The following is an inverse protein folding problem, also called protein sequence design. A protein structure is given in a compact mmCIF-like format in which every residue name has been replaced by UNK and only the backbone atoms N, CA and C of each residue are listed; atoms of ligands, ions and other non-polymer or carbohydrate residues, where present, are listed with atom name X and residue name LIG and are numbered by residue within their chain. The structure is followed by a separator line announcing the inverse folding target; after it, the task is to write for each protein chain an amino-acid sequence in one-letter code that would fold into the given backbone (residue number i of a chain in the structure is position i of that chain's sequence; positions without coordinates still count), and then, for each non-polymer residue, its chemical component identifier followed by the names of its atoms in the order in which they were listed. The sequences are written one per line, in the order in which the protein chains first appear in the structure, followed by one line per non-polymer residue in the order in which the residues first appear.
data_IF_167868732463
#
_entry.id   IF_167868732463
#
_cell.length_a   1.000
_cell.length_b   1.000
_cell.length_c   1.000
_cell.angle_alpha   90.00
_cell.angle_beta   90.00
_cell.angle_gamma   90.00
#
_symmetry.space_group_name_H-M   'P 1'
#
loop_
_entity.id
_entity.type
_entity.pdbx_description
1 polymer ?
#
# COMPACT_ATOMS: atom_id res chain seq x y z
N UNK A 1 -27.96 -25.98 0.66
CA UNK A 1 -27.15 -24.84 -0.16
C UNK A 1 -25.84 -24.58 0.80
N UNK A 2 -24.71 -25.03 1.06
CA UNK A 2 -23.62 -24.97 2.02
C UNK A 2 -22.87 -24.41 0.72
N UNK A 3 -22.77 -23.16 1.09
CA UNK A 3 -21.98 -22.34 0.49
C UNK A 3 -21.91 -20.73 0.93
N UNK A 4 -21.89 -21.00 2.68
CA UNK A 4 -21.87 -19.65 3.02
C UNK A 4 -20.74 -19.42 4.52
N UNK A 5 -20.08 -19.97 4.52
CA UNK A 5 -19.19 -20.27 5.90
C UNK A 5 -17.61 -20.37 5.49
N UNK A 6 -17.33 -20.20 4.45
CA UNK A 6 -15.94 -20.31 4.57
C UNK A 6 -15.36 -19.48 2.97
N UNK A 7 -14.39 -18.75 3.30
CA UNK A 7 -13.65 -17.55 2.99
C UNK A 7 -13.88 -16.34 2.65
N UNK A 8 -14.35 -15.54 3.47
CA UNK A 8 -14.26 -13.66 3.45
C UNK A 8 -13.10 -13.91 4.31
N UNK A 9 -12.24 -14.19 4.14
CA UNK A 9 -10.46 -13.99 4.02
C UNK A 9 -10.28 -12.23 3.33
N UNK A 10 -10.96 -11.33 4.46
CA UNK A 10 -10.73 -9.96 3.71
C UNK A 10 -9.45 -9.95 3.51
N UNK A 11 -9.03 -9.79 2.55
CA UNK A 11 -7.19 -9.45 2.30
C UNK A 11 -6.54 -8.49 3.10
N UNK A 12 -5.75 -8.62 4.08
CA UNK A 12 -5.22 -7.04 4.68
C UNK A 12 -5.04 -5.68 3.82
N UNK A 13 -5.02 -6.53 2.19
CA UNK A 13 -4.80 -4.82 1.50
C UNK A 13 -6.17 -4.13 0.60
N UNK A 14 -7.65 -5.16 1.55
CA UNK A 14 -8.60 -4.58 1.25
C UNK A 14 -9.19 -3.50 2.30
N UNK A 15 -7.83 -3.02 2.92
CA UNK A 15 -8.21 -2.03 4.31
C UNK A 15 -7.40 -0.50 3.83
N UNK A 16 -8.13 -0.36 3.36
CA UNK A 16 -7.92 1.47 2.50
C UNK A 16 -6.29 2.44 3.49
N UNK A 17 -7.23 2.43 5.02
CA UNK A 17 -6.30 3.39 5.95
C UNK A 17 -5.03 2.34 6.25
N UNK A 18 -5.05 0.90 5.95
CA UNK A 18 -3.94 -0.08 6.29
C UNK A 18 -2.60 -0.12 4.94
N UNK A 19 -3.53 0.27 3.91
CA UNK A 19 -2.50 0.44 2.40
C UNK A 19 -2.22 1.54 2.47
N UNK A 20 -1.91 2.99 2.77
CA UNK A 20 -2.00 4.16 2.99
C UNK A 20 -1.08 4.49 3.86
N UNK A 21 -1.17 3.45 5.43
CA UNK A 21 -0.19 3.98 5.88
C UNK A 21 1.07 2.69 5.41
N UNK A 22 1.05 1.47 5.26
CA UNK A 22 1.92 0.99 4.48
C UNK A 22 2.63 1.79 3.45
N UNK A 23 1.83 2.80 2.16
CA UNK A 23 2.63 3.12 1.90
C UNK A 23 3.66 4.16 2.43
N UNK A 24 3.38 4.48 3.19
CA UNK A 24 3.93 5.63 3.99
C UNK A 24 5.21 5.00 4.76
N UNK A 25 5.13 3.49 5.35
CA UNK A 25 6.13 3.26 6.75
C UNK A 25 7.09 1.75 5.77
N UNK A 26 6.16 1.24 4.29
CA UNK A 26 6.82 0.54 3.55
C UNK A 26 6.72 0.21 2.19
N UNK A 27 6.94 1.14 1.56
CA UNK A 27 6.63 2.07 0.33
C UNK A 27 6.34 0.53 -0.57
N UNK A 28 6.94 -0.71 -0.93
CA UNK A 28 7.30 -1.43 -1.55
C UNK A 28 5.52 -2.08 -1.29
N UNK A 29 5.46 -2.48 -0.21
CA UNK A 29 4.66 -3.63 0.27
C UNK A 29 2.98 -2.60 -0.14
N UNK A 30 3.00 -1.32 0.29
CA UNK A 30 2.18 -0.43 -0.04
C UNK A 30 1.92 -0.08 -1.70
N UNK A 31 2.63 -0.71 -2.13
CA UNK A 31 2.32 -0.17 -3.64
C UNK A 31 1.83 -1.76 -4.45
N UNK A 32 2.50 -2.72 -3.53
CA UNK A 32 1.93 -4.06 -4.03
C UNK A 32 0.30 -3.83 -3.24
N UNK A 33 -0.21 -3.54 -2.42
CA UNK A 33 -1.34 -3.71 -2.26
C UNK A 33 -2.28 -2.96 -3.14
N UNK A 34 -1.91 -1.74 -3.31
CA UNK A 34 -2.36 -1.09 -4.76
C UNK A 34 -2.30 -1.54 -5.76
N UNK A 35 -1.43 -1.73 -6.50
CA UNK A 35 -1.46 -2.48 -7.76
C UNK A 35 -2.46 -3.92 -7.53
N UNK A 36 -2.83 -4.70 -6.52
CA UNK A 36 -3.81 -5.79 -6.29
C UNK A 36 -5.21 -5.17 -6.30
N UNK A 37 -5.32 -3.77 -6.05
CA UNK A 37 -6.74 -3.47 -5.37
C UNK A 37 -7.83 -2.51 -7.01
N UNK A 38 -8.30 -2.59 -7.71
CA UNK A 38 -8.55 -1.71 -8.42
C UNK A 38 -9.56 -0.61 -8.23
N UNK A 39 -9.72 -0.87 -6.59
CA UNK A 39 -10.48 0.76 -5.48
C UNK A 39 -9.73 1.25 -5.84
N UNK A 40 -8.57 0.98 -5.28
CA UNK A 40 -7.47 2.03 -4.50
C UNK A 40 -6.59 2.61 -5.59
N UNK A 41 -6.64 2.18 -6.72
CA UNK A 41 -6.00 3.02 -8.22
C UNK A 41 -6.52 4.27 -8.48
N UNK A 42 -7.45 4.81 -8.15
CA UNK A 42 -8.03 5.73 -9.24
C UNK A 42 -7.96 7.33 -8.16
N UNK A 43 -7.82 6.97 -7.25
CA UNK A 43 -7.85 8.09 -6.58
C UNK A 43 -6.40 9.17 -6.29
N UNK A 44 -6.71 10.60 -6.58
CA UNK A 44 -5.69 11.25 -6.46
C UNK A 44 -4.66 10.96 -5.61
N UNK A 45 -5.14 11.66 -4.01
CA UNK A 45 -4.83 11.12 -3.28
C UNK A 45 -3.79 10.04 -2.97
N UNK A 46 -3.98 8.79 -3.09
CA UNK A 46 -3.32 8.09 -3.50
C UNK A 46 -1.80 7.78 -4.09
N UNK A 47 -1.70 8.79 -5.22
CA UNK A 47 -0.66 9.44 -6.35
C UNK A 47 0.46 10.33 -5.51
N UNK A 48 -0.04 10.86 -4.73
CA UNK A 48 0.47 12.04 -3.63
C UNK A 48 0.70 11.17 -2.46
N UNK A 49 0.49 9.83 -1.95
CA UNK A 49 0.65 9.22 -0.71
C UNK A 49 1.77 8.15 -1.32
N UNK A 50 1.89 7.32 -2.69
CA UNK A 50 2.62 7.23 -3.22
C UNK A 50 4.44 8.19 -3.49
N UNK A 51 3.98 8.75 -4.17
CA UNK A 51 4.76 10.29 -4.53
C UNK A 51 5.76 10.49 -2.95
N UNK A 52 5.53 10.93 -2.07
CA UNK A 52 5.60 10.77 -0.76
C UNK A 52 6.57 9.99 -0.39
N UNK A 53 6.00 8.68 -0.21
CA UNK A 53 6.05 7.49 0.29
C UNK A 53 7.49 6.69 -0.72
N UNK A 54 7.50 7.39 -1.79
CA UNK A 54 8.90 7.17 -2.53
C UNK A 54 9.60 8.01 -2.00
N UNK A 55 9.94 9.31 -1.98
CA UNK A 55 10.47 10.48 -1.68
C UNK A 55 10.82 10.03 -0.15
N UNK A 56 10.26 9.29 1.00
CA UNK A 56 10.75 9.15 2.09
C UNK A 56 11.69 7.72 2.24
N UNK A 57 11.18 6.84 1.23
CA UNK A 57 11.90 5.88 1.36
C UNK A 57 13.36 5.87 0.34
N UNK A 58 13.66 6.65 -0.45
CA UNK A 58 14.24 6.74 -1.44
C UNK A 58 15.47 7.74 -0.53
N UNK A 59 14.65 8.32 0.07
CA UNK A 59 15.98 9.90 1.34
C UNK A 59 16.35 8.48 2.65
N UNK A 60 15.52 7.42 3.14
CA UNK A 60 16.56 6.78 3.60
C UNK A 60 17.24 6.04 3.33
N UNK A 61 17.35 5.60 2.24
CA UNK A 61 18.17 4.48 1.42
C UNK A 61 19.50 5.26 1.40
N UNK A 62 19.38 6.65 0.58
CA UNK A 62 20.62 8.01 -0.03
C UNK A 62 21.17 8.07 1.73
N UNK A 63 20.38 8.32 2.35
CA UNK A 63 20.93 8.28 3.80
C UNK A 63 21.74 7.06 4.60
N UNK A 64 21.52 6.26 4.19
CA UNK A 64 22.23 4.95 4.83
C UNK A 64 23.61 4.51 3.68
N UNK A 65 23.18 4.74 2.84
CA UNK A 65 23.82 4.48 1.41
C UNK A 65 24.94 5.33 0.68
N UNK A 66 24.86 6.50 1.31
CA UNK A 66 25.56 7.73 0.98
C UNK A 66 26.68 8.14 2.07
N UNK A 67 26.53 7.87 3.32
CA UNK A 67 27.28 7.94 4.02
C UNK A 67 28.49 6.75 4.13
#
# INVERSE_FOLDING_TARGET
MEKTLYDTKKAWYDNEMLVDVLIFILFPLGIYALMRTDKLRSGPAKIFYGLSGAVAFFGVLAGIFGT
#
